data_IF_266887340955
#
_entry.id   IF_266887340955
#
_cell.length_a   1.000
_cell.length_b   1.000
_cell.length_c   1.000
_cell.angle_alpha   90.00
_cell.angle_beta   90.00
_cell.angle_gamma   90.00
#
_symmetry.space_group_name_H-M   'P 1'
#
loop_
_entity.id
_entity.type
_entity.pdbx_description
1 polymer ?
#
# COMPACT_ATOMS: atom_id res chain seq x y z
N UNK A 1 34.13 -26.18 -51.32
CA UNK A 1 33.87 -25.06 -51.56
C UNK A 1 33.52 -24.75 -52.74
N UNK A 2 32.66 -23.74 -52.93
CA UNK A 2 32.42 -22.69 -52.11
C UNK A 2 31.29 -22.97 -51.61
N UNK A 3 30.25 -22.09 -50.85
CA UNK A 3 30.68 -20.23 -51.56
C UNK A 3 29.16 -19.54 -50.31
N UNK A 4 29.59 -18.36 -50.70
CA UNK A 4 28.85 -17.25 -50.28
C UNK A 4 29.72 -16.17 -50.94
N UNK A 5 28.92 -15.07 -51.85
CA UNK A 5 27.55 -14.12 -50.73
C UNK A 5 26.99 -13.62 -51.93
N UNK A 6 26.10 -12.84 -51.31
CA UNK A 6 25.54 -11.39 -51.32
C UNK A 6 25.04 -10.66 -50.41
N UNK A 7 25.47 -9.11 -50.20
CA UNK A 7 24.62 -8.13 -49.15
C UNK A 7 24.07 -7.39 -49.53
N UNK A 8 23.13 -7.58 -49.07
CA UNK A 8 21.96 -6.32 -49.37
C UNK A 8 21.27 -5.76 -48.23
N UNK A 9 21.14 -4.36 -48.03
CA UNK A 9 20.43 -3.91 -46.79
C UNK A 9 20.11 -2.46 -47.29
N UNK A 10 18.68 -1.86 -47.29
CA UNK A 10 18.30 -0.65 -46.86
C UNK A 10 16.56 -0.26 -46.95
N UNK A 11 16.32 0.06 -45.61
CA UNK A 11 14.81 0.56 -45.67
C UNK A 11 13.48 -0.13 -45.92
N UNK A 12 12.63 0.64 -45.86
CA UNK A 12 11.75 1.37 -45.20
C UNK A 12 10.89 1.43 -44.69
N UNK A 13 10.20 1.25 -43.51
CA UNK A 13 8.58 2.10 -42.84
C UNK A 13 8.81 2.62 -41.35
N UNK A 14 8.34 3.45 -41.07
CA UNK A 14 8.14 4.28 -40.12
C UNK A 14 6.88 4.48 -39.57
N UNK A 15 6.42 4.29 -38.11
CA UNK A 15 5.44 4.99 -37.78
C UNK A 15 5.13 4.08 -36.32
N UNK A 16 5.47 4.17 -35.24
CA UNK A 16 4.70 5.01 -34.29
C UNK A 16 3.19 3.88 -33.69
N UNK A 17 3.40 3.72 -32.81
CA UNK A 17 3.27 4.86 -31.17
C UNK A 17 4.35 4.03 -29.76
N UNK A 18 4.75 5.46 -29.47
CA UNK A 18 5.24 4.59 -27.87
C UNK A 18 4.28 5.84 -26.68
N UNK A 19 3.60 5.41 -26.14
CA UNK A 19 4.34 5.98 -24.75
C UNK A 19 4.25 5.35 -23.29
N UNK A 20 5.04 5.56 -22.92
CA UNK A 20 5.47 4.63 -21.75
C UNK A 20 4.10 4.41 -20.48
N UNK A 21 4.26 2.97 -19.93
CA UNK A 21 4.03 2.71 -18.21
C UNK A 21 4.89 1.60 -17.60
N UNK A 22 5.66 1.85 -17.75
CA UNK A 22 6.20 1.98 -15.79
C UNK A 22 5.48 0.62 -15.23
N UNK A 23 6.19 -0.01 -15.45
CA UNK A 23 6.24 -1.41 -14.32
C UNK A 23 6.69 -0.30 -12.78
N UNK A 24 6.73 -0.26 -11.59
CA UNK A 24 7.59 -1.20 -10.76
C UNK A 24 6.94 -1.96 -9.70
N UNK A 25 8.03 -3.37 -9.47
CA UNK A 25 7.89 -3.90 -8.31
C UNK A 25 6.38 -4.54 -8.09
N UNK A 26 6.20 -6.33 -8.50
CA UNK A 26 6.22 -7.10 -7.99
C UNK A 26 6.77 -7.46 -6.86
N UNK A 27 6.64 -6.92 -5.55
CA UNK A 27 7.45 -6.97 -4.52
C UNK A 27 6.89 -8.16 -3.76
N UNK A 28 7.39 -9.31 -4.07
CA UNK A 28 7.16 -10.39 -3.10
C UNK A 28 7.81 -10.36 -2.43
N UNK A 29 7.36 -10.18 -0.94
CA UNK A 29 8.43 -9.89 0.38
C UNK A 29 7.74 -10.91 1.14
N UNK A 30 8.77 -12.04 0.95
CA UNK A 30 8.60 -13.53 1.96
C UNK A 30 9.18 -13.12 3.29
N UNK A 31 8.16 -13.00 3.47
CA UNK A 31 8.48 -12.39 5.34
C UNK A 31 8.44 -13.66 6.15
N UNK A 32 9.51 -14.63 6.26
CA UNK A 32 9.82 -15.98 6.81
C UNK A 32 9.37 -15.58 7.82
N UNK A 33 8.35 -16.65 9.02
CA UNK A 33 8.29 -17.10 10.61
C UNK A 33 7.92 -15.97 11.62
N UNK A 34 7.42 -16.50 12.33
CA UNK A 34 7.14 -15.77 13.71
C UNK A 34 7.12 -14.63 14.06
N UNK A 35 5.97 -14.26 14.38
CA UNK A 35 5.28 -12.94 14.88
C UNK A 35 3.84 -12.96 15.08
N UNK A 36 3.20 -14.07 15.17
CA UNK A 36 2.03 -14.98 15.20
C UNK A 36 0.81 -14.32 16.67
N UNK A 37 0.84 -13.21 16.65
CA UNK A 37 0.21 -11.96 17.63
C UNK A 37 -0.20 -10.68 17.30
N UNK A 38 0.01 -10.02 16.04
CA UNK A 38 -0.24 -8.71 15.52
C UNK A 38 -1.33 -8.74 14.75
N UNK A 39 -2.33 -9.53 14.88
CA UNK A 39 -3.31 -9.53 13.62
C UNK A 39 -4.32 -8.13 13.59
N UNK A 40 -4.58 -7.60 14.77
CA UNK A 40 -5.33 -6.28 14.85
C UNK A 40 -4.71 -5.55 13.81
N UNK A 41 -3.33 -4.78 14.26
CA UNK A 41 -2.74 -3.90 13.28
C UNK A 41 -2.75 -4.24 11.95
N UNK A 42 -2.02 -5.51 11.81
CA UNK A 42 -2.17 -6.27 10.39
C UNK A 42 -3.02 -6.06 9.33
N UNK A 43 -4.14 -6.56 9.95
CA UNK A 43 -5.81 -5.81 9.52
C UNK A 43 -6.34 -4.33 9.05
N UNK A 44 -5.70 -3.55 10.15
CA UNK A 44 -5.98 -1.81 9.62
C UNK A 44 -4.65 -1.61 8.77
N UNK A 45 -3.71 -1.85 8.57
CA UNK A 45 -2.64 -2.20 7.70
C UNK A 45 -3.45 -2.11 6.31
N UNK A 46 -3.50 -3.56 6.34
CA UNK A 46 -4.76 -3.88 4.84
C UNK A 46 -5.82 -2.89 4.68
N UNK A 47 -6.58 -2.62 5.49
CA UNK A 47 -7.27 -1.32 5.49
C UNK A 47 -7.10 -0.56 5.05
N UNK A 48 -6.20 0.35 5.24
CA UNK A 48 -5.50 1.73 4.54
C UNK A 48 -4.71 1.33 3.26
N UNK A 49 -4.41 0.29 3.10
CA UNK A 49 -3.44 -0.15 1.96
C UNK A 49 -4.63 -0.36 0.71
N UNK A 50 -5.77 -0.55 0.74
CA UNK A 50 -6.99 -0.49 -0.41
C UNK A 50 -7.51 0.96 -0.41
N UNK A 51 -7.39 1.78 0.33
CA UNK A 51 -8.21 3.14 0.69
C UNK A 51 -6.72 4.28 0.35
N UNK A 52 -5.70 4.06 0.22
CA UNK A 52 -4.72 4.93 -0.40
C UNK A 52 -4.30 4.63 -1.38
N UNK A 53 -4.43 6.13 -2.63
CA UNK A 53 -4.47 6.37 -3.38
C UNK A 53 -2.84 6.98 -4.02
N UNK A 54 -2.92 8.31 -3.03
CA UNK A 54 -1.75 8.72 -3.26
C UNK A 54 -0.47 8.71 -3.03
N UNK A 55 0.66 9.44 -3.16
CA UNK A 55 2.06 8.79 -3.10
C UNK A 55 2.28 8.96 -1.69
N UNK A 56 2.05 10.10 -0.94
CA UNK A 56 1.89 10.74 0.82
C UNK A 56 1.22 9.26 0.93
N UNK A 57 0.04 8.77 1.25
CA UNK A 57 -0.61 7.83 1.31
C UNK A 57 0.26 6.54 1.60
N UNK A 58 0.70 5.85 0.78
CA UNK A 58 1.76 5.16 0.30
C UNK A 58 3.38 4.73 1.10
N UNK A 59 3.26 6.06 1.28
CA UNK A 59 4.79 6.94 2.57
C UNK A 59 3.93 6.15 3.82
N UNK A 60 3.19 6.86 4.36
CA UNK A 60 2.10 6.59 5.32
C UNK A 60 2.29 5.35 5.66
N UNK A 61 1.65 4.64 5.11
CA UNK A 61 1.65 2.99 5.16
C UNK A 61 3.18 2.30 5.36
N UNK A 62 4.05 2.69 4.50
CA UNK A 62 5.59 2.14 4.71
C UNK A 62 5.72 2.07 5.94
N UNK A 63 5.42 3.80 6.60
CA UNK A 63 5.81 3.98 7.70
C UNK A 63 5.08 3.26 9.34
N UNK A 64 3.99 2.81 8.74
CA UNK A 64 3.39 2.29 9.51
C UNK A 64 3.58 0.67 9.80
N UNK A 65 4.05 0.04 8.42
CA UNK A 65 4.13 -1.14 8.91
C UNK A 65 5.52 -0.93 9.81
N UNK A 66 6.50 -0.54 9.74
CA UNK A 66 7.84 -0.73 10.36
C UNK A 66 7.15 0.05 11.82
N UNK A 67 6.29 0.62 12.24
CA UNK A 67 6.03 0.89 13.50
C UNK A 67 4.95 -0.51 13.89
N UNK A 68 4.33 -1.42 13.29
CA UNK A 68 4.12 -2.55 13.52
C UNK A 68 5.00 -3.52 14.14
N UNK A 69 5.92 -3.28 13.12
CA UNK A 69 7.17 -4.61 13.35
C UNK A 69 7.74 -4.33 14.58
N UNK A 70 8.19 -2.54 14.83
CA UNK A 70 8.81 -2.39 15.81
C UNK A 70 8.28 -2.02 17.84
N UNK A 71 6.79 -1.89 17.35
CA UNK A 71 6.24 -1.77 18.43
C UNK A 71 5.83 -3.01 19.27
N UNK A 72 5.90 -3.92 20.05
CA UNK A 72 5.92 -5.51 20.37
C UNK A 72 4.11 -5.92 20.63
N UNK A 73 3.06 -4.68 21.23
CA UNK A 73 2.20 -4.54 21.20
C UNK A 73 0.76 -4.72 20.17
N UNK A 74 -0.12 -5.54 20.56
CA UNK A 74 -1.09 -5.41 19.49
C UNK A 74 -2.14 -4.64 19.56
N UNK A 75 -3.06 -3.94 18.90
CA UNK A 75 -4.05 -2.91 19.60
C UNK A 75 -5.70 -3.66 20.24
N UNK A 76 -6.11 -3.75 21.27
CA UNK A 76 -6.65 -4.74 20.99
C UNK A 76 -8.24 -4.89 20.65
N UNK A 77 -9.14 -6.19 20.17
CA UNK A 77 -9.68 -6.29 18.87
C UNK A 77 -10.90 -5.20 19.43
N UNK A 78 -11.56 -4.71 20.97
CA UNK A 78 -12.20 -3.55 21.03
C UNK A 78 -12.00 -2.10 20.34
N UNK A 79 -10.54 -2.36 20.57
CA UNK A 79 -9.95 -0.87 19.54
C UNK A 79 -9.99 -0.63 17.99
N UNK A 80 -9.69 -1.83 17.49
CA UNK A 80 -9.70 -2.18 16.45
C UNK A 80 -11.28 -2.25 15.12
N UNK A 81 -12.16 -2.40 16.26
CA UNK A 81 -13.82 -2.94 15.81
C UNK A 81 -14.31 -1.54 16.13
N UNK A 82 -13.99 -0.92 16.68
CA UNK A 82 -14.35 1.00 16.64
C UNK A 82 -13.60 1.74 15.53
N UNK A 83 -12.53 1.27 15.43
CA UNK A 83 -11.65 2.14 13.96
C UNK A 83 -12.56 1.56 13.11
N UNK A 84 -12.59 0.17 12.99
CA UNK A 84 -13.31 -0.21 11.34
C UNK A 84 -14.87 -0.03 11.35
N UNK A 85 -15.74 -0.40 12.58
CA UNK A 85 -17.18 -0.07 12.38
C UNK A 85 -18.02 1.87 13.38
N UNK A 86 -17.20 2.31 13.76
CA UNK A 86 -17.53 3.79 14.23
C UNK A 86 -16.30 4.72 14.78
N UNK A 87 -16.34 5.04 13.94
CA UNK A 87 -14.99 6.02 13.31
C UNK A 87 -15.14 7.30 14.10
N UNK A 88 -16.76 7.78 14.46
CA UNK A 88 -16.68 8.82 15.34
C UNK A 88 -16.21 8.86 16.52
N UNK A 89 -16.68 7.83 17.20
CA UNK A 89 -16.08 7.29 18.27
C UNK A 89 -14.57 6.55 18.72
N UNK A 90 -13.41 6.79 18.28
CA UNK A 90 -12.25 6.57 17.84
C UNK A 90 -11.69 7.69 18.60
N UNK A 91 -11.01 7.68 20.07
CA UNK A 91 -10.01 8.89 20.32
C UNK A 91 -8.73 7.95 20.20
N UNK A 92 -8.34 9.21 19.66
CA UNK A 92 -7.53 8.36 18.51
C UNK A 92 -5.97 8.44 20.34
N UNK A 93 -6.11 8.99 21.53
CA UNK A 93 -5.52 9.55 22.53
C UNK A 93 -5.83 8.01 23.33
N UNK A 94 -6.43 7.08 23.22
CA UNK A 94 -6.66 6.06 23.68
C UNK A 94 -5.68 5.20 22.98
N UNK A 95 -4.62 5.00 22.11
CA UNK A 95 -3.47 4.45 21.12
C UNK A 95 -2.31 4.87 21.47
N UNK A 96 -1.09 4.49 22.16
CA UNK A 96 0.11 4.91 21.81
C UNK A 96 0.36 5.77 21.00
N UNK A 97 1.61 7.21 20.89
CA UNK A 97 1.55 8.25 20.87
C UNK A 97 1.95 7.70 19.22
N UNK A 98 3.28 6.40 19.01
CA UNK A 98 3.45 6.12 17.81
C UNK A 98 2.13 5.77 16.74
N UNK A 99 1.11 5.33 17.01
CA UNK A 99 0.04 4.68 16.33
C UNK A 99 -0.59 5.27 16.01
N UNK A 100 -1.27 6.90 16.87
CA UNK A 100 -2.15 7.77 16.78
C UNK A 100 -1.82 8.55 15.63
N UNK A 101 -0.89 8.70 14.78
CA UNK A 101 -1.04 9.69 13.49
C UNK A 101 -1.39 8.80 12.48
N UNK A 102 -0.80 7.59 12.37
CA UNK A 102 -1.93 6.53 11.42
C UNK A 102 -2.88 6.15 11.25
N UNK A 103 -4.07 6.40 12.72
CA UNK A 103 -5.09 6.24 13.03
C UNK A 103 -5.90 7.33 12.46
N UNK A 104 -5.48 8.68 12.50
CA UNK A 104 -5.87 10.03 12.33
C UNK A 104 -6.22 10.12 10.78
N UNK A 105 -5.22 9.21 10.22
CA UNK A 105 -4.91 9.11 8.87
C UNK A 105 -5.86 8.21 8.09
N UNK A 106 -6.46 7.15 8.73
CA UNK A 106 -6.91 6.13 8.18
C UNK A 106 -8.40 6.62 8.35
N UNK A 107 -8.43 7.31 9.32
CA UNK A 107 -10.18 8.16 9.55
C UNK A 107 -10.21 9.19 8.27
N UNK A 108 -9.21 9.93 8.21
CA UNK A 108 -9.40 10.63 7.30
C UNK A 108 -9.43 10.10 5.47
N UNK A 109 -8.78 8.48 5.39
CA UNK A 109 -8.68 7.62 4.44
C UNK A 109 -10.16 7.38 3.82
N UNK A 110 -10.72 7.02 5.05
CA UNK A 110 -12.13 6.20 4.62
C UNK A 110 -13.14 7.41 4.63
N UNK A 111 -12.84 8.74 5.46
CA UNK A 111 -13.75 10.03 4.94
C UNK A 111 -13.48 10.15 3.81
N UNK A 112 -12.66 10.13 2.78
CA UNK A 112 -12.67 10.63 1.77
C UNK A 112 -13.05 9.39 0.69
N UNK A 113 -13.01 7.57 1.14
CA UNK A 113 -14.02 6.86 0.94
C UNK A 113 -15.13 6.74 0.57
N UNK A 114 -15.54 7.19 1.99
CA UNK A 114 -16.84 7.69 1.94
C UNK A 114 -18.12 8.50 0.60
N UNK A 115 -16.78 9.62 0.73
CA UNK A 115 -17.33 10.42 -0.40
C UNK A 115 -17.48 9.97 -1.77
N UNK A 116 -16.56 9.45 -2.29
CA UNK A 116 -16.22 8.98 -3.83
C UNK A 116 -16.69 7.82 -3.77
N UNK A 117 -17.45 6.97 -2.70
CA UNK A 117 -18.76 5.78 -2.62
C UNK A 117 -20.12 5.97 -3.21
N UNK A 118 -20.16 7.91 -3.04
CA UNK A 118 -21.58 8.64 -3.08
C UNK A 118 -21.38 8.50 -4.93
N UNK A 119 -22.31 7.60 -5.53
CA UNK A 119 -23.03 8.43 -6.70
C UNK A 119 -23.64 10.13 -6.91
#
# INVERSE_FOLDING_TARGET
MPSKPKRVAAKKKKAAVKPKKKSPLKQEVKSTRTKTKKVNLLKLYAEMNKLSHDAVDKEVIKRFKIIIDTIEEDITKKSLLQILRDQKSVIASEFGDALQPYIKHYLFLDKRSKRVKKP
#
